data_IF_436675016056
#
_entry.id   IF_436675016056
#
_cell.length_a   1.000
_cell.length_b   1.000
_cell.length_c   1.000
_cell.angle_alpha   90.00
_cell.angle_beta   90.00
_cell.angle_gamma   90.00
#
_symmetry.space_group_name_H-M   'P 1'
#
loop_
_entity.id
_entity.type
_entity.pdbx_description
1 polymer ?
#
# COMPACT_ATOMS: atom_id res chain seq x y z
N UNK A 1 -54.21 40.72 -2.53
CA UNK A 1 -52.87 39.81 -3.07
C UNK A 1 -51.78 39.79 -2.92
N UNK A 2 -51.25 38.52 -2.15
CA UNK A 2 -49.90 38.37 -1.72
C UNK A 2 -49.06 37.70 -2.22
N UNK A 3 -48.21 38.02 -3.77
CA UNK A 3 -47.20 37.23 -4.01
C UNK A 3 -46.30 36.83 -3.48
N UNK A 4 -46.35 35.11 -3.34
CA UNK A 4 -44.89 34.75 -2.71
C UNK A 4 -43.97 34.23 -3.38
N UNK A 5 -42.81 34.83 -3.57
CA UNK A 5 -41.96 34.83 -4.53
C UNK A 5 -40.91 33.62 -3.77
N UNK A 6 -41.00 32.54 -4.27
CA UNK A 6 -40.21 31.53 -4.17
C UNK A 6 -38.97 31.18 -4.64
N UNK A 7 -37.87 31.44 -3.50
CA UNK A 7 -36.20 31.41 -3.81
C UNK A 7 -35.96 30.50 -3.86
N UNK A 8 -35.80 29.46 -5.41
CA UNK A 8 -35.36 28.16 -5.38
C UNK A 8 -33.72 28.40 -4.98
N UNK A 9 -33.51 28.13 -3.89
CA UNK A 9 -31.74 27.69 -4.07
C UNK A 9 -31.30 26.49 -4.93
N UNK A 10 -30.11 26.53 -5.74
CA UNK A 10 -30.04 25.79 -6.76
C UNK A 10 -28.40 25.56 -6.35
N UNK A 11 -28.41 24.34 -5.33
CA UNK A 11 -27.31 23.79 -4.78
C UNK A 11 -26.62 23.27 -5.96
N UNK A 12 -25.38 23.83 -6.33
CA UNK A 12 -24.46 23.81 -7.40
C UNK A 12 -23.55 22.68 -6.65
N UNK A 13 -23.66 21.74 -6.69
CA UNK A 13 -22.81 20.68 -6.30
C UNK A 13 -21.49 20.81 -7.10
N UNK A 14 -20.26 20.85 -6.26
CA UNK A 14 -19.39 20.71 -7.23
C UNK A 14 -18.58 19.43 -6.81
N UNK A 15 -18.67 18.78 -7.80
CA UNK A 15 -18.05 17.27 -7.97
C UNK A 15 -16.87 17.20 -8.24
N UNK A 16 -15.91 17.56 -7.11
CA UNK A 16 -14.49 17.44 -7.28
C UNK A 16 -14.29 16.02 -7.81
N UNK A 17 -13.71 15.96 -9.11
CA UNK A 17 -12.90 14.70 -9.84
C UNK A 17 -11.81 14.51 -9.17
N UNK A 18 -12.10 13.21 -8.40
CA UNK A 18 -10.41 13.01 -7.60
C UNK A 18 -9.79 12.00 -9.05
N UNK A 19 -8.71 12.81 -9.65
CA UNK A 19 -7.86 11.91 -10.53
C UNK A 19 -7.12 11.23 -10.03
N UNK A 20 -6.82 10.64 -10.72
CA UNK A 20 -5.38 9.55 -10.57
C UNK A 20 -4.33 9.97 -10.30
N UNK A 21 -3.28 9.71 -9.24
CA UNK A 21 -2.60 10.09 -8.72
C UNK A 21 -1.26 9.02 -8.79
N UNK A 22 0.00 9.59 -9.00
CA UNK A 22 1.37 8.10 -9.00
C UNK A 22 1.84 9.13 -8.22
N UNK A 23 1.98 8.36 -6.49
CA UNK A 23 2.82 8.70 -5.67
C UNK A 23 4.19 7.50 -6.05
N UNK A 24 5.78 8.03 -5.90
CA UNK A 24 7.01 7.42 -5.57
C UNK A 24 7.44 6.97 -4.60
N UNK A 25 8.08 5.40 -4.33
CA UNK A 25 8.62 4.96 -3.39
C UNK A 25 9.91 4.83 -3.84
N UNK A 26 11.29 5.12 -3.09
CA UNK A 26 12.68 4.93 -3.35
C UNK A 26 13.20 4.68 -2.18
N UNK A 27 14.49 3.70 -2.35
CA UNK A 27 15.51 3.45 -0.87
C UNK A 27 15.68 4.92 -0.73
N UNK A 28 16.22 5.78 -1.11
CA UNK A 28 16.67 7.18 -1.23
C UNK A 28 15.48 8.22 -0.51
N UNK A 29 14.71 8.21 -0.37
CA UNK A 29 13.13 8.75 -0.57
C UNK A 29 13.18 9.13 0.71
N UNK A 30 12.22 10.34 1.35
CA UNK A 30 11.66 10.30 2.81
C UNK A 30 10.37 10.57 2.73
N UNK A 31 9.56 10.12 4.38
CA UNK A 31 8.21 9.91 4.65
C UNK A 31 7.83 11.45 4.92
N UNK A 32 8.70 12.56 4.91
CA UNK A 32 8.13 14.08 4.91
C UNK A 32 7.78 14.61 3.67
N UNK A 33 8.59 13.50 2.83
CA UNK A 33 7.91 14.10 0.90
C UNK A 33 6.81 14.43 0.80
N UNK A 34 6.17 14.52 -0.15
CA UNK A 34 5.08 14.50 -1.29
C UNK A 34 4.74 13.63 -2.28
N UNK A 35 5.97 12.55 -2.06
CA UNK A 35 5.80 11.25 -2.85
C UNK A 35 5.76 11.29 -4.90
N UNK A 36 6.07 12.36 -4.80
CA UNK A 36 6.46 12.99 -6.25
C UNK A 36 7.39 12.01 -6.31
N UNK A 37 7.75 11.88 -8.05
CA UNK A 37 9.11 11.36 -8.75
C UNK A 37 10.44 11.93 -8.16
N UNK A 38 10.59 13.42 -7.73
CA UNK A 38 11.59 14.28 -7.29
C UNK A 38 11.78 14.02 -6.08
N UNK A 39 10.78 14.18 -5.45
CA UNK A 39 10.64 13.59 -4.08
C UNK A 39 9.86 12.48 -3.61
N UNK A 40 10.37 11.39 -3.72
CA UNK A 40 9.80 10.10 -3.22
C UNK A 40 9.62 10.10 -1.79
N UNK A 41 8.63 9.00 -1.09
CA UNK A 41 8.40 8.69 -0.20
C UNK A 41 9.58 7.65 0.15
N UNK A 42 10.14 7.21 1.65
CA UNK A 42 11.08 6.01 2.14
C UNK A 42 9.90 4.57 2.01
N UNK A 43 9.13 4.69 2.39
CA UNK A 43 8.10 3.40 2.69
C UNK A 43 6.77 3.68 1.57
N UNK A 44 6.60 1.96 1.50
CA UNK A 44 5.52 1.63 0.91
C UNK A 44 4.28 1.73 1.78
N UNK A 45 4.40 1.68 3.44
CA UNK A 45 3.48 2.38 4.21
C UNK A 45 3.14 3.89 4.01
N UNK A 46 4.16 4.30 4.16
CA UNK A 46 3.74 6.43 3.82
C UNK A 46 2.92 5.88 2.00
N UNK A 47 3.18 5.50 1.42
CA UNK A 47 2.20 5.50 -0.02
C UNK A 47 1.40 5.00 0.50
N UNK A 48 0.97 4.04 0.85
CA UNK A 48 -0.34 2.96 1.31
C UNK A 48 -1.18 4.02 2.37
N UNK A 49 -0.92 4.95 3.03
CA UNK A 49 -1.75 5.65 3.88
C UNK A 49 -2.25 7.06 2.85
N UNK A 50 -1.52 7.30 1.93
CA UNK A 50 -2.04 8.44 1.37
C UNK A 50 -3.15 7.67 -0.29
N UNK A 51 -2.74 6.51 -0.65
CA UNK A 51 -3.88 6.25 -1.99
C UNK A 51 -5.29 5.95 -1.85
N UNK A 52 -5.98 6.70 -2.60
CA UNK A 52 -7.26 6.17 -2.89
C UNK A 52 -7.64 5.87 -4.19
N UNK A 53 -8.58 5.05 -4.73
CA UNK A 53 -9.40 4.58 -5.96
C UNK A 53 -8.81 5.12 -7.05
N UNK A 54 -8.26 4.28 -7.77
CA UNK A 54 -7.52 5.02 -8.96
C UNK A 54 -5.87 5.20 -8.86
N UNK A 55 -5.53 5.33 -8.18
CA UNK A 55 -4.15 6.04 -7.65
C UNK A 55 -2.94 4.62 -7.93
N UNK A 56 -1.93 4.67 -8.43
CA UNK A 56 -0.91 4.17 -8.63
C UNK A 56 0.62 4.74 -7.70
N UNK A 57 1.55 3.52 -6.82
CA UNK A 57 2.49 3.69 -6.40
C UNK A 57 3.15 2.80 -7.31
N UNK A 58 4.33 3.72 -7.34
CA UNK A 58 5.42 3.41 -8.55
C UNK A 58 6.44 3.27 -7.63
N UNK A 59 7.34 1.74 -6.76
CA UNK A 59 8.52 1.61 -6.51
C UNK A 59 9.39 1.52 -7.00
N UNK A 60 10.65 2.62 -6.99
CA UNK A 60 11.58 2.61 -7.73
C UNK A 60 12.51 1.35 -7.31
N UNK A 61 13.57 1.25 -8.10
CA UNK A 61 14.33 0.19 -7.83
C UNK A 61 15.03 0.26 -7.23
N UNK A 62 16.05 -0.82 -6.72
CA UNK A 62 16.97 -0.56 -5.74
C UNK A 62 16.45 -1.84 -4.12
N UNK A 63 16.83 -2.50 -3.52
CA UNK A 63 16.96 -3.07 -2.45
C UNK A 63 16.63 -2.41 -1.07
N UNK A 64 14.99 -2.53 -0.76
CA UNK A 64 14.61 -2.46 0.11
C UNK A 64 14.90 -2.99 1.09
N UNK A 65 15.27 -2.85 2.36
CA UNK A 65 15.87 -3.91 3.27
C UNK A 65 14.66 -3.52 4.57
N UNK A 66 13.69 -4.83 4.71
CA UNK A 66 12.89 -4.38 5.85
C UNK A 66 12.87 -4.75 7.39
N UNK A 67 12.89 -3.79 8.54
CA UNK A 67 13.62 -4.05 9.95
C UNK A 67 12.17 -4.88 10.42
N UNK A 68 12.20 -5.56 11.35
CA UNK A 68 10.88 -5.90 12.15
C UNK A 68 10.56 -4.74 13.00
N UNK A 69 11.49 -3.53 13.37
CA UNK A 69 10.04 -2.57 13.94
C UNK A 69 9.59 -1.87 12.60
N UNK A 70 9.73 -1.93 11.78
CA UNK A 70 8.68 -1.35 10.63
C UNK A 70 7.38 -2.16 10.12
N UNK A 71 7.39 -3.21 10.85
CA UNK A 71 6.09 -4.08 10.74
C UNK A 71 5.01 -3.72 11.21
N UNK A 72 3.72 -3.80 10.52
CA UNK A 72 3.13 -2.94 10.52
C UNK A 72 1.92 -2.85 11.69
N UNK A 73 2.09 -4.70 12.45
CA UNK A 73 1.39 -5.40 12.88
C UNK A 73 0.84 -6.91 12.89
N UNK A 74 0.06 -7.28 13.41
CA UNK A 74 0.26 -9.11 13.41
C UNK A 74 -0.81 -9.53 14.69
N UNK A 75 -1.31 -10.33 14.44
CA UNK A 75 -1.89 -11.26 15.73
C UNK A 75 -1.06 -12.35 16.36
N UNK A 76 -1.52 -13.40 17.66
CA UNK A 76 -0.37 -14.44 18.19
C UNK A 76 0.14 -15.42 17.21
N UNK A 77 -0.28 -15.45 15.97
CA UNK A 77 0.77 -16.37 14.97
C UNK A 77 1.06 -15.87 13.84
N UNK A 78 0.86 -14.59 13.22
CA UNK A 78 1.31 -14.06 12.46
C UNK A 78 1.63 -12.28 12.54
N UNK A 79 2.46 -11.80 11.81
CA UNK A 79 3.47 -10.91 12.18
C UNK A 79 2.93 -10.33 10.34
N UNK A 80 2.64 -9.43 10.60
CA UNK A 80 2.28 -8.71 9.02
C UNK A 80 2.91 -7.42 8.79
N UNK A 81 4.09 -7.53 7.76
CA UNK A 81 4.71 -5.98 7.48
C UNK A 81 4.65 -5.66 7.04
N UNK A 82 3.87 -5.55 5.49
CA UNK A 82 2.81 -4.38 5.01
C UNK A 82 1.46 -4.70 5.31
N UNK A 83 0.04 -3.59 6.03
CA UNK A 83 -1.03 -3.68 5.91
C UNK A 83 -1.59 -2.56 4.65
N UNK A 84 -2.35 -3.59 3.72
CA UNK A 84 -2.69 -3.62 2.74
C UNK A 84 -4.13 -3.03 2.79
N UNK A 85 -4.72 -1.97 3.77
CA UNK A 85 -5.79 -1.78 3.98
C UNK A 85 -6.95 -0.76 3.20
N UNK A 86 -5.98 -0.18 2.17
CA UNK A 86 -6.93 0.76 1.19
C UNK A 86 -7.70 -0.06 0.16
N UNK A 87 -8.95 0.21 -0.23
CA UNK A 87 -9.87 0.03 -1.40
C UNK A 87 -9.80 0.50 -2.76
N UNK A 88 -9.56 0.21 -3.62
CA UNK A 88 -9.90 0.04 -4.96
C UNK A 88 -11.28 0.19 -5.41
N UNK A 89 -11.73 0.38 -6.61
CA UNK A 89 -13.13 -0.06 -7.30
C UNK A 89 -12.71 -1.08 -8.47
N UNK A 90 -13.79 -1.81 -9.28
CA UNK A 90 -13.68 -2.37 -9.79
C UNK A 90 -13.81 -1.81 -11.41
N UNK A 91 -13.70 -0.17 -11.07
CA UNK A 91 -13.44 0.78 -12.36
C UNK A 91 -11.86 1.70 -12.03
N UNK A 92 -11.64 1.82 -11.14
CA UNK A 92 -10.23 2.36 -10.48
C UNK A 92 -9.78 1.68 -9.25
N UNK A 93 -8.41 0.50 -9.69
CA UNK A 93 -8.16 -0.14 -8.97
C UNK A 93 -6.62 0.52 -8.50
N UNK A 94 -6.42 0.34 -7.22
CA UNK A 94 -5.32 0.93 -6.90
C UNK A 94 -4.08 -0.04 -7.47
N UNK A 95 -3.36 0.39 -7.90
CA UNK A 95 -1.75 -0.30 -8.31
C UNK A 95 -0.33 -0.47 -7.50
N UNK A 96 0.18 -1.24 -7.35
CA UNK A 96 1.31 -1.12 -6.57
C UNK A 96 1.94 -1.58 -7.68
N UNK A 97 3.14 -1.38 -8.26
CA UNK A 97 4.04 -1.77 -9.23
C UNK A 97 5.70 -1.37 -9.50
N UNK A 98 6.76 -1.71 -9.62
CA UNK A 98 7.52 -1.23 -10.44
C UNK A 98 7.69 -0.11 -11.10
N UNK A 99 8.42 1.02 -11.12
CA UNK A 99 8.89 1.88 -12.21
C UNK A 99 9.36 1.45 -13.15
N UNK A 100 8.51 1.63 -14.86
CA UNK A 100 9.48 1.32 -15.87
C UNK A 100 9.87 -0.21 -15.73
N UNK A 101 11.40 -0.48 -15.97
CA UNK A 101 11.92 -1.18 -16.19
C UNK A 101 13.50 -1.48 -14.96
N UNK A 102 12.68 -0.59 -13.70
CA UNK A 102 13.33 -0.59 -12.33
C UNK A 102 13.01 -2.05 -11.58
N UNK A 103 13.90 -2.41 -10.84
CA UNK A 103 13.65 -4.35 -9.90
C UNK A 103 13.82 -3.42 -8.79
N UNK A 104 12.96 -3.35 -7.95
CA UNK A 104 12.58 -2.96 -7.38
C UNK A 104 12.71 -4.74 -6.04
N UNK A 105 13.17 -4.70 -4.99
CA UNK A 105 13.44 -5.92 -4.06
C UNK A 105 13.38 -5.82 -2.87
N UNK A 106 12.37 -6.17 -1.88
CA UNK A 106 11.58 -6.36 -0.61
C UNK A 106 12.61 -7.12 -0.04
N UNK A 107 13.96 -6.75 0.31
CA UNK A 107 14.74 -7.66 1.31
C UNK A 107 14.10 -8.02 3.02
N UNK A 108 13.67 -9.49 3.46
CA UNK A 108 13.27 -9.19 4.61
C UNK A 108 14.33 -10.28 5.60
N UNK A 109 15.31 -10.02 5.23
CA UNK A 109 16.18 -11.14 6.09
C UNK A 109 16.40 -10.74 7.50
N UNK A 110 16.18 -9.22 7.64
CA UNK A 110 16.34 -9.05 9.34
C UNK A 110 14.39 -9.14 10.08
N UNK A 111 13.49 -9.81 9.03
CA UNK A 111 12.31 -9.79 9.89
C UNK A 111 11.91 -10.95 10.38
N UNK A 112 12.20 -11.27 11.60
CA UNK A 112 12.42 -12.78 12.04
C UNK A 112 11.48 -12.41 13.46
N UNK A 113 10.11 -12.37 13.30
CA UNK A 113 9.84 -11.97 15.02
C UNK A 113 9.65 -13.82 15.41
N UNK A 114 9.70 -13.62 16.58
CA UNK A 114 10.08 -14.98 17.42
C UNK A 114 8.32 -15.50 17.22
N UNK A 115 8.61 -16.70 17.30
CA UNK A 115 7.11 -17.57 16.87
C UNK A 115 6.12 -17.52 16.09
N UNK A 116 6.19 -16.08 15.07
CA UNK A 116 4.96 -16.26 14.41
C UNK A 116 5.48 -16.55 13.00
N UNK A 117 4.11 -16.40 12.30
CA UNK A 117 4.95 -16.29 10.47
C UNK A 117 4.53 -15.45 9.75
N UNK A 118 5.48 -14.80 8.78
CA UNK A 118 5.52 -13.73 8.49
C UNK A 118 4.55 -13.40 7.18
N UNK A 119 3.68 -12.63 7.49
CA UNK A 119 2.88 -12.68 5.71
C UNK A 119 3.48 -11.46 5.45
N UNK A 120 3.88 -11.50 4.59
CA UNK A 120 4.87 -9.91 4.06
C UNK A 120 3.35 -8.70 3.56
N UNK A 121 2.38 -9.43 2.83
CA UNK A 121 1.22 -8.01 2.70
C UNK A 121 0.22 -8.59 3.22
N UNK A 122 -0.37 -8.02 4.17
CA UNK A 122 -1.58 -8.24 4.74
C UNK A 122 -2.83 -7.84 4.21
N UNK A 123 -3.68 -8.25 2.92
CA UNK A 123 -4.34 -7.36 2.67
C UNK A 123 -5.78 -7.77 2.85
N UNK A 124 -6.25 -6.41 3.49
CA UNK A 124 -8.23 -6.09 4.07
C UNK A 124 -8.46 -5.66 3.23
N UNK A 125 -8.11 -5.12 2.20
CA UNK A 125 -9.08 -4.02 1.05
C UNK A 125 -9.18 -4.96 -0.23
N UNK A 126 -9.84 -4.08 -0.67
CA UNK A 126 -10.30 -4.69 -2.21
C UNK A 126 -9.73 -4.33 -3.78
N UNK A 127 -9.67 -4.60 -4.66
CA UNK A 127 -9.49 -4.28 -6.37
C UNK A 127 -8.01 -3.83 -6.16
N UNK A 128 -6.80 -4.03 -5.47
CA UNK A 128 -5.78 -4.12 -5.48
C UNK A 128 -4.86 -4.70 -7.22
N UNK A 129 -4.08 -4.26 -7.28
CA UNK A 129 -2.97 -4.68 -7.94
C UNK A 129 -1.43 -4.64 -7.32
N UNK A 130 -0.64 -5.87 -7.29
CA UNK A 130 0.91 -6.49 -7.50
C UNK A 130 1.58 -6.33 -8.02
N UNK A 131 2.77 -6.02 -8.94
CA UNK A 131 3.40 -6.01 -9.90
C UNK A 131 4.73 -5.58 -10.10
N UNK A 132 5.53 -6.49 -10.81
CA UNK A 132 7.09 -5.77 -11.17
C UNK A 132 7.73 -5.81 -9.86
N UNK A 133 7.91 -6.24 -8.84
CA UNK A 133 8.64 -6.11 -7.85
C UNK A 133 9.36 -7.84 -7.10
N UNK A 134 9.97 -7.56 -6.45
CA UNK A 134 10.57 -9.09 -5.75
C UNK A 134 10.33 -8.99 -4.37
N UNK A 135 10.62 -10.06 -3.91
CA UNK A 135 10.24 -10.40 -2.39
C UNK A 135 11.21 -11.38 -2.37
N UNK A 136 12.28 -11.15 -1.46
CA UNK A 136 13.58 -12.42 -0.75
C UNK A 136 13.48 -12.57 0.52
N UNK A 137 14.24 -13.66 1.02
CA UNK A 137 14.81 -14.10 2.36
C UNK A 137 13.43 -13.38 3.19
N UNK A 138 12.24 -14.32 2.94
CA UNK A 138 10.98 -14.40 4.29
C UNK A 138 12.07 -15.55 4.84
N UNK A 139 11.40 -15.82 6.14
CA UNK A 139 12.16 -16.49 7.15
C UNK A 139 10.53 -16.93 7.98
N UNK A 140 11.05 -17.57 8.75
CA UNK A 140 10.15 -18.65 9.64
C UNK A 140 10.79 -19.25 10.86
N UNK A 141 10.58 -18.32 11.88
CA UNK A 141 11.61 -18.94 13.30
C UNK A 141 10.57 -20.15 14.17
N UNK A 142 9.50 -20.40 13.10
CA UNK A 142 8.49 -21.57 14.38
C UNK A 142 9.29 -22.90 14.05
N UNK A 143 9.39 -23.77 15.04
CA UNK A 143 10.40 -25.23 14.73
C UNK A 143 9.64 -25.73 13.86
N UNK A 144 8.34 -26.15 14.28
CA UNK A 144 7.54 -27.09 13.67
C UNK A 144 6.69 -26.57 12.57
N UNK A 145 6.68 -25.16 12.21
CA UNK A 145 6.11 -25.01 10.93
C UNK A 145 6.69 -23.88 9.99
N UNK A 146 6.98 -24.45 9.08
CA UNK A 146 7.83 -23.87 7.87
C UNK A 146 7.19 -22.69 6.79
N UNK A 147 6.10 -22.49 7.19
CA UNK A 147 5.03 -21.35 6.16
C UNK A 147 5.69 -19.84 6.07
N UNK A 148 5.80 -19.72 5.13
CA UNK A 148 5.99 -17.97 5.05
C UNK A 148 5.02 -17.60 3.82
N UNK A 149 4.15 -16.87 3.97
CA UNK A 149 3.37 -16.20 3.32
C UNK A 149 3.50 -15.01 2.68
N UNK A 150 3.67 -14.89 1.39
CA UNK A 150 4.07 -13.76 0.86
C UNK A 150 2.73 -12.55 0.41
N UNK A 151 1.77 -13.21 0.61
CA UNK A 151 0.56 -12.81 0.28
C UNK A 151 -0.86 -13.40 1.56
N UNK A 152 -1.49 -12.13 2.84
CA UNK A 152 -2.03 -12.87 2.80
C UNK A 152 -4.01 -12.15 2.96
N UNK A 153 -4.90 -12.66 2.31
CA UNK A 153 -5.68 -11.85 1.38
C UNK A 153 -7.01 -12.54 2.27
N UNK A 154 -7.50 -11.31 3.45
CA UNK A 154 -8.69 -11.47 3.83
C UNK A 154 -10.08 -10.62 2.93
N UNK A 155 -9.50 -9.60 2.19
CA UNK A 155 -10.45 -8.93 1.19
C UNK A 155 -11.15 -9.34 0.39
N UNK A 156 -12.30 -9.36 0.12
CA UNK A 156 -13.02 -9.64 -1.40
C UNK A 156 -12.53 -9.00 -2.53
N UNK A 157 -12.85 -9.65 -3.62
CA UNK A 157 -12.70 -9.31 -4.57
C UNK A 157 -12.66 -8.20 -5.65
#
# INVERSE_FOLDING_TARGET
MKKHIGISLFFMGCFLSLSATNYFVATNGDDSNAGTLDKPFATLQKAQSKVVPGDTVYIRGGEYRIREEQMMGGDHLRAYVFEMNKSGTQAKRICYTGYQDERPIFNLAEVKPEGKRVSVFYVSGSYLHFRNFEIIKTQVTIREHTQSECIYNQGGN
#
